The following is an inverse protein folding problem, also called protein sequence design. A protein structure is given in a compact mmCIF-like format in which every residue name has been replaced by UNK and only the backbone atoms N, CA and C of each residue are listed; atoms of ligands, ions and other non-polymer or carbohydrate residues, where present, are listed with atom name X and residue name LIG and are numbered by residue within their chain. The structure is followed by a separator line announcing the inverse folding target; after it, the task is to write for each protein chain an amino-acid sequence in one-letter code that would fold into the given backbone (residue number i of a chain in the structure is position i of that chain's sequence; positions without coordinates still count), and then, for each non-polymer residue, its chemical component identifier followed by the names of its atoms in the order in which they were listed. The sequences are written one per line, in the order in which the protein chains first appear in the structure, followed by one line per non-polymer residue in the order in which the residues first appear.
data_IF_402113682172
#
_entry.id   IF_402113682172
#
_cell.length_a   1.000
_cell.length_b   1.000
_cell.length_c   1.000
_cell.angle_alpha   90.00
_cell.angle_beta   90.00
_cell.angle_gamma   90.00
#
_symmetry.space_group_name_H-M   'P 1'
#
loop_
_entity.id
_entity.type
_entity.pdbx_description
1 polymer ?
#
# COMPACT_ATOMS: atom_id res chain seq x y z
N UNK A 1 -1.42 0.99 -9.39
CA UNK A 1 -1.28 2.61 -10.04
C UNK A 1 -2.64 3.33 -10.46
N UNK A 2 -2.89 4.17 -10.75
CA UNK A 2 -4.30 4.81 -11.73
C UNK A 2 -3.31 4.99 -13.10
N UNK A 3 -2.45 5.02 -13.86
CA UNK A 3 -2.15 4.39 -15.28
C UNK A 3 -1.43 3.37 -15.56
N UNK A 4 -1.53 1.98 -15.25
CA UNK A 4 -0.84 0.71 -15.49
C UNK A 4 -1.96 0.23 -16.65
N UNK A 5 -1.16 0.37 -17.59
CA UNK A 5 -1.69 -0.01 -18.76
C UNK A 5 -1.27 -1.75 -19.47
N UNK A 6 -0.49 -2.33 -18.32
CA UNK A 6 0.26 -3.57 -18.36
C UNK A 6 -0.31 -4.30 -17.67
N UNK A 7 -0.49 -3.93 -16.49
CA UNK A 7 -1.68 -4.55 -15.81
C UNK A 7 -3.44 -3.44 -14.92
N UNK A 8 -4.12 -3.67 -15.61
CA UNK A 8 -5.39 -2.72 -15.69
C UNK A 8 -5.40 -2.50 -14.22
N UNK A 9 -5.66 -1.32 -13.65
CA UNK A 9 -6.24 -0.97 -12.29
C UNK A 9 -7.32 -1.74 -11.39
N UNK A 10 -8.03 -2.05 -12.79
CA UNK A 10 -9.33 -2.64 -12.30
C UNK A 10 -9.45 -4.24 -11.81
N UNK A 11 -8.29 -4.69 -12.20
CA UNK A 11 -7.95 -6.09 -11.05
C UNK A 11 -8.04 -5.76 -9.88
N UNK A 12 -7.24 -4.85 -9.05
CA UNK A 12 -7.14 -4.06 -7.59
C UNK A 12 -8.31 -4.16 -7.10
N UNK A 13 -8.89 -2.81 -8.35
CA UNK A 13 -10.19 -2.43 -7.80
C UNK A 13 -11.29 -3.39 -7.52
N UNK A 14 -11.56 -4.28 -8.21
CA UNK A 14 -12.66 -5.61 -8.03
C UNK A 14 -12.50 -6.43 -6.76
N UNK A 15 -10.77 -6.75 -6.74
CA UNK A 15 -10.64 -7.49 -5.51
C UNK A 15 -10.64 -7.04 -4.27
N UNK A 16 -10.55 -5.26 -4.13
CA UNK A 16 -10.41 -4.86 -3.22
C UNK A 16 -11.66 -4.53 -2.37
N UNK A 17 -12.75 -4.28 -3.58
CA UNK A 17 -14.24 -4.25 -3.39
C UNK A 17 -14.50 -5.48 -2.72
N UNK A 18 -14.33 -6.62 -3.15
CA UNK A 18 -14.85 -8.12 -2.71
C UNK A 18 -14.60 -8.62 -1.60
N UNK A 19 -13.40 -8.41 -1.23
CA UNK A 19 -12.35 -8.13 -0.16
C UNK A 19 -12.99 -7.40 1.39
N UNK A 20 -13.69 -6.63 0.67
CA UNK A 20 -13.79 -5.30 2.01
C UNK A 20 -15.45 -5.99 1.66
N UNK A 21 -16.07 -6.16 1.03
CA UNK A 21 -17.25 -6.73 1.43
C UNK A 21 -17.52 -8.03 1.79
N UNK A 22 -16.71 -9.08 1.75
CA UNK A 22 -16.64 -10.17 2.55
C UNK A 22 -15.78 -10.23 3.90
N UNK A 23 -15.29 -8.76 4.62
CA UNK A 23 -14.60 -9.09 5.34
C UNK A 23 -16.04 -9.28 6.70
N UNK A 24 -15.26 -9.90 7.63
CA UNK A 24 -15.81 -10.37 8.91
C UNK A 24 -15.47 -10.00 10.32
N UNK A 25 -13.97 -9.43 10.28
CA UNK A 25 -13.20 -9.43 10.77
C UNK A 25 -13.10 -7.83 11.02
N UNK A 26 -12.50 -7.09 12.39
CA UNK A 26 -12.09 -5.81 12.66
C UNK A 26 -11.05 -5.28 12.20
N UNK A 27 -10.38 -6.12 11.11
CA UNK A 27 -8.96 -5.55 10.49
C UNK A 27 -9.35 -5.15 9.19
N UNK A 28 -8.68 -3.89 8.96
CA UNK A 28 -8.71 -2.73 7.93
C UNK A 28 -8.46 -3.71 6.87
N UNK A 29 -9.45 -3.72 5.74
CA UNK A 29 -8.79 -4.05 4.47
C UNK A 29 -8.87 -3.00 3.25
N UNK A 30 -7.94 -2.78 2.91
CA UNK A 30 -7.33 -1.18 2.46
C UNK A 30 -6.84 -1.57 0.48
N UNK A 31 -6.83 -0.53 -0.16
CA UNK A 31 -6.27 -0.40 -1.44
C UNK A 31 -5.82 1.11 -1.54
N UNK A 32 -4.12 1.23 -1.65
CA UNK A 32 -3.88 2.15 -2.40
C UNK A 32 -3.33 2.35 -3.68
N UNK A 33 -3.86 3.48 -4.09
CA UNK A 33 -3.88 3.62 -5.40
C UNK A 33 -2.43 5.10 -5.53
N UNK A 34 -1.55 4.44 -6.52
CA UNK A 34 -0.62 5.63 -6.66
C UNK A 34 -1.64 5.93 -8.03
N UNK A 35 -0.91 7.97 -7.62
CA UNK A 35 -1.43 8.23 -8.74
C UNK A 35 -0.36 9.31 -9.39
N UNK A 36 -0.73 9.45 -11.07
CA UNK A 36 0.41 9.79 -11.97
C UNK A 36 1.31 8.67 -12.00
N UNK A 37 1.06 7.56 -12.23
CA UNK A 37 2.54 6.45 -12.20
C UNK A 37 1.23 5.01 -13.10
N UNK A 38 2.36 4.57 -14.04
CA UNK A 38 1.95 3.55 -14.31
C UNK A 38 2.88 2.03 -13.73
N UNK A 39 3.08 0.83 -14.34
CA UNK A 39 3.38 -0.17 -13.83
C UNK A 39 4.62 0.13 -12.80
N UNK A 40 5.69 0.36 -12.91
CA UNK A 40 6.60 0.87 -11.97
C UNK A 40 7.86 1.35 -12.80
N UNK A 41 7.82 1.52 -13.66
CA UNK A 41 9.40 1.73 -13.98
C UNK A 41 8.96 3.71 -14.41
N UNK A 42 10.25 4.12 -14.15
CA UNK A 42 10.53 5.73 -14.01
C UNK A 42 9.75 6.14 -13.09
N UNK A 43 9.11 5.27 -12.33
CA UNK A 43 8.30 6.27 -10.71
C UNK A 43 9.49 6.85 -10.25
N UNK A 44 9.07 8.08 -9.81
CA UNK A 44 10.10 8.92 -8.64
C UNK A 44 10.83 8.52 -7.56
N UNK A 45 11.80 8.92 -6.91
CA UNK A 45 12.49 8.19 -5.73
C UNK A 45 11.26 8.70 -4.89
N UNK A 46 11.25 10.12 -4.58
CA UNK A 46 9.73 10.61 -3.72
C UNK A 46 8.96 9.56 -3.35
N UNK A 47 8.15 9.24 -4.76
CA UNK A 47 7.19 8.27 -4.65
C UNK A 47 7.71 6.83 -3.90
N UNK A 48 8.20 6.13 -4.37
CA UNK A 48 9.10 4.99 -3.95
C UNK A 48 9.62 5.10 -2.27
N UNK A 49 9.65 5.88 -1.63
CA UNK A 49 9.80 6.68 -0.46
C UNK A 49 8.95 6.31 0.20
N UNK A 50 7.55 7.34 -0.11
CA UNK A 50 6.06 7.11 0.06
C UNK A 50 5.55 5.92 0.29
N UNK A 51 5.68 5.06 -0.70
CA UNK A 51 5.23 3.86 -0.96
C UNK A 51 5.68 2.59 -0.25
N UNK A 52 6.84 3.07 0.41
CA UNK A 52 8.13 2.07 1.38
C UNK A 52 7.38 2.64 2.80
N UNK A 53 7.50 4.00 3.12
CA UNK A 53 6.51 4.78 4.51
C UNK A 53 5.71 4.11 4.54
N UNK A 54 4.08 4.07 3.40
CA UNK A 54 2.91 3.35 4.11
C UNK A 54 3.16 2.00 4.12
N UNK A 55 3.70 0.97 3.68
CA UNK A 55 3.68 -0.10 3.77
C UNK A 55 4.29 -0.51 5.01
N UNK A 56 5.22 -0.38 5.56
CA UNK A 56 6.28 -0.63 6.61
C UNK A 56 5.40 0.15 7.69
N UNK A 57 4.82 1.44 7.89
CA UNK A 57 3.82 1.90 8.70
C UNK A 57 2.28 0.94 8.98
N UNK A 58 1.69 0.81 7.60
CA UNK A 58 0.54 -0.61 7.72
C UNK A 58 1.24 -1.60 8.46
N UNK A 59 2.34 -2.06 7.81
CA UNK A 59 2.69 -3.72 8.11
C UNK A 59 3.21 -3.26 9.99
N UNK A 60 3.63 -2.39 11.02
CA UNK A 60 4.00 -2.14 12.35
C UNK A 60 2.98 -2.32 12.78
N UNK A 61 1.67 -1.35 12.18
CA UNK A 61 0.65 -1.11 12.98
C UNK A 61 -0.16 -2.28 12.81
N UNK A 62 -0.32 -3.58 11.69
CA UNK A 62 -1.14 -4.43 12.00
C UNK A 62 -0.83 -5.45 12.38
N UNK A 63 0.64 -5.69 13.20
CA UNK A 63 1.49 -6.24 13.67
C UNK A 63 1.58 -6.48 15.28
N UNK A 64 1.41 -5.64 15.69
CA UNK A 64 1.60 -4.03 16.45
C UNK A 64 3.44 -4.55 17.17
N UNK A 65 3.84 -3.84 16.30
CA UNK A 65 5.68 -3.53 16.08
C UNK A 65 5.94 -2.62 16.51
N UNK A 66 6.47 -2.85 17.71
CA UNK A 66 7.09 -1.76 18.51
C UNK A 66 8.27 -1.23 18.17
N UNK A 67 8.21 0.18 17.63
CA UNK A 67 10.14 0.43 17.25
C UNK A 67 10.79 0.05 18.06
N UNK A 68 11.72 -0.18 18.35
CA UNK A 68 12.83 0.19 18.88
C UNK A 68 13.49 1.95 19.43
N UNK A 69 13.73 2.37 20.33
CA UNK A 69 14.04 3.53 20.30
C UNK A 69 15.12 3.46 19.38
N UNK A 70 15.76 4.30 18.60
CA UNK A 70 17.31 4.73 18.12
C UNK A 70 17.76 5.11 19.57
N UNK A 71 18.70 4.19 20.24
CA UNK A 71 19.51 4.96 20.80
C UNK A 71 20.48 5.83 19.73
N UNK A 72 20.81 6.87 20.01
CA UNK A 72 21.77 7.71 19.30
C UNK A 72 22.50 7.68 20.57
N UNK A 73 24.08 7.14 19.71
CA UNK A 73 25.31 7.20 20.28
C UNK A 73 25.69 8.29 20.37
#
# INVERSE_FOLDING_TARGET
ADHDDRVVPGHSYKFAAALQAAQGGDKPTLIRIETKAGHGAGKPTSKIIEEAADKWAFLMKVLDVKPKPKLLN
#
